data_IF_276694645876
#
_entry.id   IF_276694645876
#
_cell.length_a   1.000
_cell.length_b   1.000
_cell.length_c   1.000
_cell.angle_alpha   90.00
_cell.angle_beta   90.00
_cell.angle_gamma   90.00
#
_symmetry.space_group_name_H-M   'P 1'
#
loop_
_entity.id
_entity.type
_entity.pdbx_description
1 polymer ?
#
# COMPACT_ATOMS: atom_id res chain seq x y z
N UNK A 1 0.02 -19.63 3.97
CA UNK A 1 -1.26 -20.60 3.12
C UNK A 1 -1.93 -19.65 2.25
N UNK A 2 -1.60 -18.46 1.43
CA UNK A 2 -2.22 -17.84 1.00
C UNK A 2 -2.71 -17.30 -0.40
N UNK A 3 -1.47 -18.41 -0.86
CA UNK A 3 -1.53 -17.50 -2.37
C UNK A 3 -2.44 -18.67 -3.33
N UNK A 4 -3.18 -19.43 -2.55
CA UNK A 4 -4.31 -20.56 -3.47
C UNK A 4 -5.23 -20.02 -3.37
N UNK A 5 -5.88 -19.22 -2.67
CA UNK A 5 -7.12 -18.85 -2.54
C UNK A 5 -7.28 -17.70 -3.81
N UNK A 6 -5.99 -17.17 -3.51
CA UNK A 6 -6.08 -15.92 -4.81
C UNK A 6 -6.29 -16.47 -6.46
N UNK A 7 -5.92 -17.30 -6.54
CA UNK A 7 -6.10 -18.21 -7.48
C UNK A 7 -7.20 -18.25 -8.07
N UNK A 8 -8.45 -18.62 -7.25
CA UNK A 8 -9.76 -19.46 -7.76
C UNK A 8 -10.57 -18.37 -8.41
N UNK A 9 -10.26 -16.72 -7.84
CA UNK A 9 -11.53 -15.92 -8.29
C UNK A 9 -10.71 -15.11 -9.69
N UNK A 10 -9.32 -15.91 -10.39
CA UNK A 10 -8.75 -14.94 -11.56
C UNK A 10 -9.33 -15.89 -12.65
N UNK A 11 -10.42 -16.39 -12.97
CA UNK A 11 -10.49 -16.58 -14.29
C UNK A 11 -11.11 -16.06 -14.79
N UNK A 12 -10.42 -14.80 -15.20
CA UNK A 12 -10.83 -13.07 -15.88
C UNK A 12 -8.79 -12.65 -15.54
N UNK A 13 -9.13 -11.95 -17.08
CA UNK A 13 -7.73 -11.17 -17.30
C UNK A 13 -7.91 -9.73 -16.48
N UNK A 14 -7.51 -10.12 -15.39
CA UNK A 14 -7.52 -8.85 -14.10
C UNK A 14 -6.29 -9.52 -13.41
N UNK A 15 -5.33 -8.38 -13.83
CA UNK A 15 -3.92 -8.83 -13.11
C UNK A 15 -4.39 -8.11 -11.91
N UNK A 16 -3.92 -8.88 -10.86
CA UNK A 16 -4.21 -8.99 -9.55
C UNK A 16 -2.81 -8.67 -9.41
N UNK A 17 -2.29 -7.32 -9.04
CA UNK A 17 -1.19 -6.57 -8.43
C UNK A 17 -1.65 -6.28 -6.63
N UNK A 18 -0.37 -6.92 -6.24
CA UNK A 18 -0.54 -6.71 -4.73
C UNK A 18 0.23 -5.29 -4.46
N UNK A 19 -0.62 -4.31 -4.05
CA UNK A 19 -0.12 -2.87 -3.11
C UNK A 19 0.16 -2.77 -1.86
N UNK A 20 1.76 -2.72 -2.12
CA UNK A 20 2.32 -2.08 -0.53
C UNK A 20 2.65 -1.02 -0.02
N UNK A 21 1.22 -0.68 0.91
CA UNK A 21 1.05 0.06 1.67
C UNK A 21 1.28 0.69 2.80
N UNK A 22 2.00 1.12 3.25
CA UNK A 22 2.76 1.50 4.61
C UNK A 22 2.37 2.54 5.11
N UNK A 23 2.03 2.76 6.08
CA UNK A 23 1.35 4.02 6.95
C UNK A 23 2.11 3.96 8.37
N UNK A 24 2.65 5.07 8.12
CA UNK A 24 4.30 5.86 9.36
C UNK A 24 3.05 7.24 9.86
N UNK A 25 3.45 6.40 11.74
CA UNK A 25 2.37 7.10 12.50
C UNK A 25 3.47 7.58 13.96
N UNK A 26 4.11 8.51 14.21
CA UNK A 26 5.10 8.53 15.66
C UNK A 26 4.55 10.13 15.96
N UNK A 27 4.51 10.05 17.44
CA UNK A 27 4.21 11.24 18.27
C UNK A 27 4.79 12.55 17.57
N UNK A 28 6.36 12.20 17.68
CA UNK A 28 7.15 13.33 16.86
C UNK A 28 7.00 13.46 15.68
N UNK A 29 6.34 12.95 14.72
CA UNK A 29 6.08 13.21 13.14
C UNK A 29 4.64 14.39 13.55
N UNK A 30 4.88 15.42 12.44
CA UNK A 30 3.61 16.55 12.59
C UNK A 30 2.54 15.53 11.51
N UNK A 31 2.73 15.01 10.79
CA UNK A 31 1.58 14.29 10.28
C UNK A 31 1.92 12.69 10.00
N UNK A 32 0.91 12.06 9.93
CA UNK A 32 0.69 10.40 9.21
C UNK A 32 0.87 10.66 7.91
N UNK A 33 2.04 9.85 7.70
CA UNK A 33 2.64 9.71 6.74
C UNK A 33 2.31 8.73 6.21
N UNK A 34 2.00 8.25 4.03
CA UNK A 34 0.97 7.33 3.71
C UNK A 34 1.45 7.22 2.69
N UNK A 35 2.59 6.00 2.15
CA UNK A 35 3.56 5.60 1.13
C UNK A 35 2.79 4.52 0.52
N UNK A 36 2.87 4.16 -1.14
CA UNK A 36 2.89 3.22 -1.65
C UNK A 36 3.62 2.57 -2.50
N UNK A 37 4.68 2.03 -2.17
CA UNK A 37 5.73 1.51 -3.04
C UNK A 37 6.04 1.03 -4.52
N UNK A 38 4.48 0.76 -5.02
CA UNK A 38 4.99 -0.34 -6.17
C UNK A 38 3.85 0.06 -6.90
N UNK A 39 3.51 1.34 -7.01
CA UNK A 39 2.28 2.53 -7.90
C UNK A 39 2.75 4.30 -8.24
N UNK A 40 3.92 3.84 -9.34
CA UNK A 40 4.29 5.15 -9.55
C UNK A 40 3.40 6.15 -9.33
N UNK A 41 2.01 6.13 -9.74
CA UNK A 41 0.63 7.07 -9.38
C UNK A 41 0.25 7.67 -8.03
N UNK A 42 0.68 6.59 -7.19
CA UNK A 42 -0.16 6.30 -5.71
C UNK A 42 -1.63 5.55 -5.72
N UNK A 43 -1.60 5.42 -4.50
CA UNK A 43 -3.29 5.15 -4.68
C UNK A 43 -4.27 5.39 -3.81
N UNK A 44 -5.58 5.83 -4.13
CA UNK A 44 -6.68 6.12 -3.20
C UNK A 44 -7.28 4.43 -2.67
N UNK A 45 -7.37 4.59 -1.09
CA UNK A 45 -7.38 3.36 -0.36
C UNK A 45 -8.39 3.99 0.61
N UNK A 46 -10.01 3.35 0.55
CA UNK A 46 -10.72 3.05 1.99
C UNK A 46 -10.38 2.45 2.66
N UNK A 47 -10.12 2.53 3.55
CA UNK A 47 -10.00 1.69 5.51
C UNK A 47 -11.56 1.36 5.68
N UNK A 48 -11.28 -0.04 6.15
CA UNK A 48 -12.42 -0.44 6.72
C UNK A 48 -12.86 0.17 7.76
N UNK A 49 -12.46 1.21 8.61
CA UNK A 49 -12.63 2.00 9.97
C UNK A 49 -13.10 3.06 10.06
N UNK A 50 -12.32 3.66 8.74
CA UNK A 50 -12.21 4.91 8.48
C UNK A 50 -13.47 6.32 7.62
N UNK A 51 -13.66 6.82 7.60
CA UNK A 51 -14.79 7.44 6.54
C UNK A 51 -13.92 7.99 5.79
N UNK A 52 -14.35 8.02 4.59
CA UNK A 52 -13.43 8.44 3.09
C UNK A 52 -12.27 7.80 3.02
N UNK A 53 -11.96 8.26 1.54
CA UNK A 53 -10.76 7.54 0.78
C UNK A 53 -9.53 8.68 1.03
N UNK A 54 -8.42 7.74 1.64
CA UNK A 54 -6.76 8.28 2.06
C UNK A 54 -6.20 7.91 0.94
N UNK A 55 -5.24 9.05 0.34
CA UNK A 55 -3.81 8.60 -0.49
C UNK A 55 -2.95 8.34 -0.27
N UNK A 56 -2.16 7.40 -0.44
CA UNK A 56 -1.04 6.84 -0.66
C UNK A 56 -0.04 7.60 -1.50
N UNK A 57 0.85 7.95 -1.13
CA UNK A 57 1.63 9.17 -2.00
C UNK A 57 2.73 8.12 -2.26
N UNK A 58 3.01 7.74 -3.42
CA UNK A 58 4.21 7.09 -3.77
C UNK A 58 5.76 7.84 -4.01
N UNK A 59 6.61 7.37 -2.93
CA UNK A 59 7.99 8.02 -2.46
C UNK A 59 8.40 7.12 -3.44
N UNK A 60 9.81 7.33 -3.85
CA UNK A 60 10.72 6.26 -4.84
C UNK A 60 11.89 6.25 -3.59
N UNK A 61 11.93 5.82 -2.46
CA UNK A 61 12.08 5.45 -1.67
C UNK A 61 13.25 3.71 -1.45
N UNK A 62 14.34 4.12 -1.36
CA UNK A 62 15.09 2.71 -1.08
C UNK A 62 15.63 2.16 0.50
N UNK A 63 15.64 1.21 1.13
CA UNK A 63 15.76 0.63 2.50
C UNK A 63 17.45 0.66 2.08
N UNK A 64 18.10 1.45 3.18
CA UNK A 64 19.84 1.12 2.83
C UNK A 64 19.82 1.22 4.55
N UNK A 65 20.64 -0.52 4.22
CA UNK A 65 21.32 -1.03 5.81
C UNK A 65 22.43 -0.24 6.11
N UNK A 66 22.82 0.45 7.07
CA UNK A 66 24.17 0.80 7.65
C UNK A 66 24.63 -0.52 7.86
N UNK A 67 25.87 -0.81 7.87
CA UNK A 67 26.43 -1.95 8.09
C UNK A 67 27.73 -1.33 8.85
#
# INVERSE_FOLDING_TARGET
>A
MDNEYAKFFFNRKVDVYQLECIELSHPSFMNTYRIVRNDDRGVYVQHKEGSGQVYYEFLPASIQRSG
#
